data_IF_482910360587
#
_entry.id   IF_482910360587
#
_cell.length_a   1.000
_cell.length_b   1.000
_cell.length_c   1.000
_cell.angle_alpha   90.00
_cell.angle_beta   90.00
_cell.angle_gamma   90.00
#
_symmetry.space_group_name_H-M   'P 1'
#
loop_
_entity.id
_entity.type
_entity.pdbx_description
1 polymer ?
#
# COMPACT_ATOMS: atom_id res chain seq x y z
N UNK A 1 -24.55 9.10 -20.49
CA UNK A 1 -25.29 9.88 -19.13
C UNK A 1 -24.97 9.67 -17.93
N UNK A 2 -25.34 8.58 -17.21
CA UNK A 2 -24.70 8.52 -15.96
C UNK A 2 -23.24 8.55 -16.09
N UNK A 3 -22.51 7.81 -17.12
CA UNK A 3 -20.94 7.60 -17.03
C UNK A 3 -20.42 9.52 -16.94
N UNK A 4 -21.18 10.21 -17.80
CA UNK A 4 -20.37 11.43 -18.14
C UNK A 4 -20.89 12.01 -16.66
N UNK A 5 -21.79 12.12 -16.68
CA UNK A 5 -22.36 13.29 -14.40
C UNK A 5 -21.35 12.48 -13.73
N UNK A 6 -20.87 10.81 -13.52
CA UNK A 6 -20.15 10.68 -12.59
C UNK A 6 -18.48 11.27 -12.52
N UNK A 7 -18.00 11.63 -13.77
CA UNK A 7 -17.16 12.48 -14.33
C UNK A 7 -16.84 13.85 -14.11
N UNK A 8 -18.34 14.29 -14.16
CA UNK A 8 -18.11 15.84 -14.11
C UNK A 8 -18.22 16.10 -12.75
N UNK A 9 -18.87 15.21 -11.85
CA UNK A 9 -19.13 15.29 -10.17
C UNK A 9 -17.65 15.13 -9.62
N UNK A 10 -17.30 13.94 -10.21
CA UNK A 10 -15.38 13.72 -9.72
C UNK A 10 -14.63 14.64 -10.09
N UNK A 11 -14.53 14.97 -11.27
CA UNK A 11 -14.18 16.72 -11.78
C UNK A 11 -13.66 17.48 -10.96
N UNK A 12 -15.36 18.01 -10.65
CA UNK A 12 -15.88 18.88 -9.64
C UNK A 12 -15.20 18.96 -8.02
N UNK A 13 -15.33 18.03 -7.83
CA UNK A 13 -14.57 17.39 -6.50
C UNK A 13 -12.93 17.44 -6.74
N UNK A 14 -12.64 16.97 -7.51
CA UNK A 14 -11.42 17.13 -7.60
C UNK A 14 -10.51 18.11 -7.53
N UNK A 15 -11.33 19.32 -8.32
CA UNK A 15 -10.75 20.74 -8.65
C UNK A 15 -11.32 21.28 -7.20
N UNK A 16 -12.02 21.01 -6.02
CA UNK A 16 -12.23 21.56 -4.77
C UNK A 16 -11.56 20.93 -3.83
N UNK A 17 -10.49 19.77 -4.33
CA UNK A 17 -9.51 19.52 -3.08
C UNK A 17 -8.36 19.29 -3.29
N UNK A 18 -7.98 19.60 -4.97
CA UNK A 18 -6.89 19.25 -5.44
C UNK A 18 -5.75 20.34 -5.69
N UNK A 19 -4.59 20.50 -5.94
CA UNK A 19 -3.78 21.40 -6.10
C UNK A 19 -4.49 22.89 -6.88
N UNK A 20 -4.18 24.03 -6.47
CA UNK A 20 -4.75 25.15 -6.63
C UNK A 20 -3.49 26.21 -7.43
N UNK A 21 -3.79 27.01 -7.72
CA UNK A 21 -2.72 28.11 -7.96
C UNK A 21 -1.45 28.56 -7.19
N UNK A 22 -2.29 28.71 -6.17
CA UNK A 22 -1.09 28.78 -4.54
C UNK A 22 -1.18 27.57 -3.70
N UNK A 23 0.14 26.65 -3.55
CA UNK A 23 0.68 25.80 -2.64
C UNK A 23 -0.26 26.09 -0.87
N UNK A 24 -1.02 24.80 -0.76
CA UNK A 24 -1.70 24.83 0.40
C UNK A 24 -0.60 24.30 1.28
N UNK A 25 0.38 23.50 1.01
CA UNK A 25 1.64 23.61 1.87
C UNK A 25 3.05 24.15 1.79
N UNK A 26 3.25 25.16 1.66
CA UNK A 26 4.59 25.84 0.87
C UNK A 26 5.74 25.25 1.60
N UNK A 27 5.54 24.33 2.55
CA UNK A 27 7.24 23.75 3.28
C UNK A 27 7.35 22.44 2.59
N UNK A 28 6.36 22.32 1.57
CA UNK A 28 6.71 20.93 0.44
C UNK A 28 7.56 21.41 -0.42
N UNK A 29 8.81 20.93 -0.57
CA UNK A 29 9.37 20.92 -1.68
C UNK A 29 8.81 21.15 -3.38
N UNK A 30 8.39 21.68 -4.21
CA UNK A 30 8.44 22.18 -4.98
C UNK A 30 8.40 20.67 -6.24
N UNK A 31 9.41 20.17 -6.08
CA UNK A 31 9.56 18.84 -6.97
C UNK A 31 8.98 18.16 -5.96
N UNK A 32 8.36 17.52 -5.28
CA UNK A 32 7.71 16.47 -4.67
C UNK A 32 6.16 17.00 -4.24
N UNK A 33 5.45 17.98 -5.20
CA UNK A 33 4.19 18.38 -4.91
C UNK A 33 3.52 17.44 -5.96
N UNK A 34 2.50 17.20 -5.79
CA UNK A 34 1.53 16.90 -6.27
C UNK A 34 0.92 18.21 -7.81
N UNK A 35 1.18 17.95 -8.44
CA UNK A 35 0.48 18.70 -9.51
C UNK A 35 -0.73 18.51 -10.58
N UNK A 36 -1.14 19.21 -11.82
CA UNK A 36 -2.29 18.49 -12.73
C UNK A 36 -1.47 18.28 -14.05
N UNK A 37 -0.70 16.96 -13.74
CA UNK A 37 0.51 16.70 -15.23
C UNK A 37 -0.53 16.38 -16.44
N UNK A 38 -1.90 15.48 -15.69
CA UNK A 38 -3.46 15.43 -16.97
C UNK A 38 -4.39 16.43 -16.35
N UNK A 39 -5.04 16.89 -17.20
CA UNK A 39 -6.48 17.58 -17.12
C UNK A 39 -7.17 16.91 -15.56
N UNK A 40 -7.91 18.01 -14.64
CA UNK A 40 -8.51 16.94 -13.63
C UNK A 40 -9.70 16.69 -14.35
N UNK A 41 -10.50 16.95 -15.64
CA UNK A 41 -11.67 15.64 -16.27
C UNK A 41 -11.03 14.24 -16.23
N UNK A 42 -9.66 14.43 -17.04
CA UNK A 42 -8.78 12.99 -17.36
C UNK A 42 -8.95 12.23 -16.27
N UNK A 43 -8.08 12.74 -15.51
CA UNK A 43 -8.13 12.14 -13.88
C UNK A 43 -9.40 11.45 -13.24
N UNK A 44 -10.60 12.17 -13.45
CA UNK A 44 -12.19 12.12 -13.25
C UNK A 44 -12.38 10.45 -13.72
N UNK A 45 -12.24 10.94 -15.47
CA UNK A 45 -12.58 9.44 -16.47
C UNK A 45 -11.97 8.17 -16.22
N UNK A 46 -10.30 8.41 -15.41
CA UNK A 46 -9.62 7.15 -15.35
C UNK A 46 -10.11 6.79 -14.02
N UNK A 47 -10.24 7.71 -12.87
CA UNK A 47 -10.62 7.00 -11.71
C UNK A 47 -11.81 6.09 -11.59
N UNK A 48 -13.11 6.55 -12.39
CA UNK A 48 -14.34 6.40 -12.44
C UNK A 48 -14.03 5.03 -13.79
N UNK A 49 -13.56 4.65 -14.95
CA UNK A 49 -12.88 3.88 -15.45
C UNK A 49 -12.13 2.58 -14.40
N UNK A 50 -11.49 2.92 -13.65
CA UNK A 50 -10.36 2.21 -12.89
C UNK A 50 -11.28 1.50 -12.13
N UNK A 51 -12.05 2.63 -11.10
CA UNK A 51 -12.88 1.47 -10.28
C UNK A 51 -13.99 0.69 -10.81
N UNK A 52 -14.51 1.17 -12.04
CA UNK A 52 -15.73 0.32 -12.42
C UNK A 52 -15.60 -1.14 -13.00
N UNK A 53 -13.98 -1.02 -12.67
CA UNK A 53 -13.34 -2.25 -13.77
C UNK A 53 -12.84 -3.28 -12.14
N UNK A 54 -11.99 -2.28 -11.50
CA UNK A 54 -11.39 -2.91 -10.38
C UNK A 54 -12.55 -3.43 -9.08
N UNK A 55 -13.08 -2.67 -9.25
CA UNK A 55 -13.89 -3.04 -7.93
C UNK A 55 -14.97 -4.24 -7.76
N UNK A 56 -15.60 -4.51 -9.38
CA UNK A 56 -16.29 -5.58 -9.53
C UNK A 56 -15.77 -6.83 -9.45
N UNK A 57 -14.28 -6.57 -10.18
CA UNK A 57 -13.60 -7.71 -10.08
C UNK A 57 -12.74 -7.97 -8.85
N UNK A 58 -12.66 -7.31 -7.65
CA UNK A 58 -12.47 -7.60 -6.37
C UNK A 58 -13.29 -8.28 -5.80
N UNK A 59 -14.44 -7.81 -5.89
CA UNK A 59 -15.72 -8.64 -5.43
C UNK A 59 -15.93 -9.99 -6.00
N UNK A 60 -15.61 -9.93 -7.17
CA UNK A 60 -15.66 -11.86 -8.04
C UNK A 60 -14.06 -12.61 -7.35
N UNK A 61 -13.32 -11.85 -6.90
CA UNK A 61 -12.16 -12.16 -6.90
C UNK A 61 -12.35 -12.77 -5.81
N UNK A 62 -13.28 -12.38 -4.31
CA UNK A 62 -13.11 -12.68 -3.49
C UNK A 62 -14.17 -13.45 -3.18
N UNK A 63 -14.75 -13.28 -3.71
CA UNK A 63 -15.85 -14.53 -3.35
C UNK A 63 -15.74 -16.02 -4.09
N UNK A 64 -14.73 -15.95 -4.94
CA UNK A 64 -14.05 -17.00 -5.27
C UNK A 64 -13.03 -17.26 -4.58
N UNK A 65 -12.04 -16.59 -3.44
CA UNK A 65 -11.32 -16.80 -2.99
C UNK A 65 -11.98 -17.60 -1.74
N UNK A 66 -12.65 -17.04 -1.59
CA UNK A 66 -13.21 -17.35 -0.01
C UNK A 66 -14.61 -18.94 -0.35
N UNK A 67 -14.32 -18.96 -1.81
CA UNK A 67 -15.34 -20.49 -1.90
C UNK A 67 -14.58 -21.62 -2.51
N UNK A 68 -12.70 -21.07 -1.89
CA UNK A 68 -12.17 -21.91 -2.70
C UNK A 68 -11.39 -23.25 -1.39
N UNK A 69 -11.74 -24.29 -1.61
CA UNK A 69 -11.88 -25.66 -0.85
C UNK A 69 -10.30 -25.66 -0.22
N UNK A 70 -9.17 -25.23 -0.60
CA UNK A 70 -8.34 -24.96 0.35
C UNK A 70 -8.40 -23.82 1.65
N UNK A 71 -9.06 -22.88 1.38
CA UNK A 71 -9.28 -21.45 2.50
C UNK A 71 -10.39 -22.35 3.01
N UNK A 72 -11.65 -23.18 2.53
CA UNK A 72 -12.16 -24.14 3.94
C UNK A 72 -11.62 -24.96 4.55
N UNK A 73 -10.71 -25.56 3.93
CA UNK A 73 -10.27 -26.74 5.07
C UNK A 73 -8.80 -25.79 5.35
N UNK A 74 -8.25 -24.62 5.51
CA UNK A 74 -7.37 -23.51 6.05
C UNK A 74 -7.22 -24.38 7.75
N UNK A 75 -5.63 -24.69 8.09
CA UNK A 75 -5.23 -24.87 9.35
C UNK A 75 -5.61 -23.86 10.18
N UNK A 76 -5.77 -23.74 11.52
CA UNK A 76 -6.10 -22.83 12.59
C UNK A 76 -4.30 -22.15 12.46
N UNK A 77 -3.88 -20.88 12.44
CA UNK A 77 -2.43 -20.11 12.61
C UNK A 77 -1.88 -20.83 14.01
N UNK A 78 -0.76 -21.23 13.62
CA UNK A 78 0.10 -21.38 14.93
C UNK A 78 0.09 -20.78 15.82
N UNK A 79 0.30 -20.31 16.76
CA UNK A 79 0.71 -19.88 18.31
C UNK A 79 2.04 -19.08 17.96
N UNK A 80 1.81 -17.81 17.82
CA UNK A 80 3.97 -17.14 18.00
C UNK A 80 4.60 -17.82 18.70
N UNK A 81 5.46 -18.26 17.90
CA UNK A 81 7.28 -18.64 19.38
C UNK A 81 7.80 -17.49 19.21
N UNK A 82 8.94 -17.40 20.11
CA UNK A 82 10.04 -16.52 19.85
C UNK A 82 10.97 -15.85 18.84
N UNK A 83 10.89 -17.40 17.76
CA UNK A 83 11.38 -17.04 16.02
C UNK A 83 10.55 -15.52 15.65
N UNK A 84 9.04 -16.01 16.00
CA UNK A 84 7.90 -15.39 15.32
C UNK A 84 8.46 -13.58 15.88
N UNK A 85 8.10 -13.66 17.21
CA UNK A 85 8.47 -12.56 18.04
C UNK A 85 9.49 -11.72 17.47
N UNK A 86 10.57 -12.07 16.85
CA UNK A 86 11.67 -11.33 17.02
C UNK A 86 11.99 -10.93 15.35
N UNK A 87 11.56 -11.86 14.08
CA UNK A 87 11.23 -11.25 13.04
C UNK A 87 10.15 -10.23 13.29
N UNK A 88 9.09 -10.39 14.13
CA UNK A 88 8.37 -8.81 14.44
C UNK A 88 8.25 -7.44 15.11
N UNK A 89 9.58 -7.70 15.83
CA UNK A 89 10.48 -6.83 16.65
C UNK A 89 10.97 -6.32 15.12
N UNK A 90 11.89 -6.71 14.30
CA UNK A 90 12.67 -6.17 13.72
C UNK A 90 12.06 -5.83 12.67
N UNK A 91 11.01 -6.42 11.95
CA UNK A 91 9.97 -5.68 11.07
C UNK A 91 9.03 -4.26 11.83
N UNK A 92 9.00 -4.24 13.08
CA UNK A 92 8.60 -3.36 13.35
C UNK A 92 9.34 -2.23 14.12
N UNK A 93 10.71 -2.39 14.22
CA UNK A 93 11.45 -1.70 14.14
C UNK A 93 12.08 -0.89 13.07
N UNK A 94 12.10 -1.44 11.85
CA UNK A 94 11.89 -0.93 10.69
C UNK A 94 10.98 -0.09 9.87
N UNK A 95 9.81 0.18 10.29
CA UNK A 95 8.80 0.52 10.15
C UNK A 95 8.97 2.16 11.35
N UNK A 96 9.16 1.78 12.94
CA UNK A 96 9.62 2.94 13.36
C UNK A 96 10.47 3.79 13.20
N UNK A 97 11.59 2.79 12.51
CA UNK A 97 12.70 3.87 11.96
C UNK A 97 12.51 4.86 11.16
N UNK A 98 11.56 4.03 10.20
CA UNK A 98 10.83 5.43 8.51
C UNK A 98 9.76 6.12 9.11
N UNK A 99 9.29 5.86 10.27
CA UNK A 99 8.14 6.93 11.06
C UNK A 99 9.51 8.11 11.47
N UNK A 100 10.10 7.64 12.66
CA UNK A 100 11.06 8.86 12.80
C UNK A 100 11.89 9.44 11.74
N UNK A 101 12.61 8.93 10.81
CA UNK A 101 13.34 9.53 10.16
C UNK A 101 11.97 10.48 9.04
N UNK A 102 10.90 10.11 8.80
CA UNK A 102 10.08 11.07 7.86
C UNK A 102 9.23 12.44 9.05
N UNK A 103 9.33 11.52 10.54
CA UNK A 103 8.56 12.89 11.46
C UNK A 103 9.59 14.28 11.51
N UNK A 104 10.76 14.26 10.96
CA UNK A 104 12.12 14.69 11.14
C UNK A 104 11.92 15.86 10.17
N UNK A 105 11.51 16.24 9.28
CA UNK A 105 11.31 16.83 8.01
C UNK A 105 10.55 18.14 8.97
N UNK A 106 10.13 19.30 8.19
CA UNK A 106 10.09 20.44 8.72
C UNK A 106 8.35 20.62 8.76
N UNK A 107 7.60 20.52 9.66
CA UNK A 107 6.32 20.55 10.00
C UNK A 107 5.97 18.97 9.87
N UNK A 108 7.19 17.83 9.98
CA UNK A 108 6.39 16.47 9.50
C UNK A 108 5.87 16.23 8.24
N UNK A 109 6.18 16.79 7.23
CA UNK A 109 5.09 16.90 5.70
C UNK A 109 5.86 15.28 5.13
N UNK A 110 6.74 14.89 5.64
CA UNK A 110 7.31 13.38 4.86
C UNK A 110 6.51 12.03 5.69
N UNK A 111 5.95 12.40 6.91
CA UNK A 111 5.17 11.22 7.24
C UNK A 111 3.73 11.36 6.67
N UNK A 112 3.29 11.81 5.78
CA UNK A 112 2.39 11.46 4.39
C UNK A 112 3.21 10.91 3.47
N UNK A 113 4.29 10.09 3.21
CA UNK A 113 4.71 9.22 2.91
C UNK A 113 4.50 7.47 3.37
N UNK A 114 3.77 7.54 4.76
CA UNK A 114 3.91 6.56 5.70
C UNK A 114 2.65 5.54 4.80
N UNK A 115 1.86 6.49 3.80
CA UNK A 115 0.65 5.63 3.40
C UNK A 115 1.03 4.80 1.65
N UNK A 116 2.92 4.98 1.96
CA UNK A 116 3.23 4.15 0.70
C UNK A 116 3.06 3.03 0.84
N UNK A 117 2.71 1.88 -0.35
CA UNK A 117 2.24 0.55 -0.05
C UNK A 117 3.51 0.04 0.98
N UNK A 118 4.42 0.28 0.49
CA UNK A 118 5.76 -0.76 1.23
C UNK A 118 5.35 -0.59 2.98
N UNK A 119 5.59 0.67 3.57
CA UNK A 119 5.32 1.04 4.92
C UNK A 119 4.24 0.55 5.72
N UNK A 120 2.99 0.60 4.88
CA UNK A 120 1.69 0.25 5.24
C UNK A 120 1.73 -1.28 5.44
N UNK A 121 2.51 -2.01 4.11
CA UNK A 121 2.90 -3.61 4.43
C UNK A 121 3.59 -4.13 5.74
N UNK A 122 4.81 -3.42 5.37
CA UNK A 122 5.50 -3.47 6.57
C UNK A 122 5.01 -3.19 8.52
N UNK A 123 4.11 -2.53 8.05
CA UNK A 123 3.80 -2.47 9.74
C UNK A 123 2.33 -4.00 9.67
N UNK A 124 2.08 -4.13 8.82
CA UNK A 124 0.79 -5.26 8.33
C UNK A 124 1.76 -6.32 8.66
N UNK A 125 3.09 -6.70 8.14
CA UNK A 125 3.84 -7.77 8.50
C UNK A 125 4.55 -7.96 9.91
N UNK A 126 5.14 -7.17 10.43
CA UNK A 126 5.34 -7.11 11.80
C UNK A 126 3.94 -7.21 13.01
N UNK A 127 2.70 -6.90 12.57
CA UNK A 127 1.43 -7.35 13.40
C UNK A 127 1.14 -8.98 13.05
N UNK A 128 1.51 -9.19 11.24
CA UNK A 128 0.50 -10.90 10.76
C UNK A 128 2.09 -11.40 11.94
N UNK A 129 3.48 -11.33 12.16
CA UNK A 129 4.38 -12.41 12.95
C UNK A 129 3.61 -12.63 14.41
N UNK A 130 2.64 -11.89 14.89
CA UNK A 130 2.29 -12.30 16.50
C UNK A 130 1.11 -12.48 16.18
N UNK A 131 -0.21 -12.20 15.06
CA UNK A 131 -1.30 -12.24 15.02
C UNK A 131 -2.14 -13.16 15.18
N UNK A 132 -3.08 -13.49 15.04
CA UNK A 132 -3.78 -14.74 15.65
C UNK A 132 -5.29 -14.61 15.03
N UNK A 133 -5.44 -16.11 15.00
CA UNK A 133 -7.12 -16.66 14.47
C UNK A 133 -7.34 -16.08 12.76
N UNK A 134 -8.49 -16.41 12.44
CA UNK A 134 -8.49 -16.74 10.76
C UNK A 134 -8.58 -15.32 10.10
N UNK A 135 -8.66 -14.01 10.63
CA UNK A 135 -8.23 -12.99 10.14
C UNK A 135 -6.45 -12.63 9.62
N UNK A 136 -5.73 -13.39 10.59
CA UNK A 136 -4.36 -13.07 10.33
C UNK A 136 -3.70 -14.23 9.37
N UNK A 137 -4.32 -15.51 8.96
CA UNK A 137 -4.41 -16.23 7.82
C UNK A 137 -5.37 -15.50 6.22
N UNK A 138 -6.68 -14.76 6.37
CA UNK A 138 -6.86 -13.99 5.47
C UNK A 138 -6.02 -12.89 5.21
N UNK A 139 -5.52 -11.77 6.07
CA UNK A 139 -4.54 -10.73 5.48
C UNK A 139 -3.28 -11.21 5.07
N UNK A 140 -2.84 -12.52 5.50
CA UNK A 140 -1.74 -13.31 4.92
C UNK A 140 -1.74 -13.55 3.31
N UNK A 141 -2.60 -14.04 3.11
CA UNK A 141 -3.20 -14.58 1.52
C UNK A 141 -3.08 -13.22 0.98
N UNK A 142 -3.85 -11.78 1.06
CA UNK A 142 -3.78 -10.80 0.38
C UNK A 142 -2.24 -9.94 0.39
N UNK A 143 -1.92 -10.07 1.76
CA UNK A 143 -0.15 -9.41 1.74
C UNK A 143 0.38 -10.34 1.34
N UNK A 144 0.83 -11.75 0.30
CA UNK A 144 2.05 -11.98 0.07
C UNK A 144 1.41 -12.12 -1.33
N UNK A 145 0.56 -11.83 -1.87
CA UNK A 145 0.08 -11.13 -3.26
C UNK A 145 0.21 -9.71 -3.86
N UNK A 146 0.35 -8.89 -2.93
CA UNK A 146 1.41 -7.78 -2.88
C UNK A 146 2.41 -7.78 -2.64
N UNK A 147 3.39 -8.22 -2.61
CA UNK A 147 5.10 -8.21 -2.20
C UNK A 147 5.43 -8.21 -3.85
N UNK A 148 5.54 -8.38 -4.80
CA UNK A 148 5.93 -8.05 -6.20
C UNK A 148 5.67 -6.63 -5.93
N UNK A 149 5.52 -4.82 -5.12
CA UNK A 149 5.72 -4.05 -5.12
C UNK A 149 6.81 -3.91 -4.47
N UNK A 150 7.96 -4.72 -3.72
CA UNK A 150 8.43 -4.74 -3.15
C UNK A 150 9.98 -5.12 -4.29
N UNK A 151 9.80 -5.76 -5.13
CA UNK A 151 10.40 -6.18 -6.29
C UNK A 151 10.22 -5.55 -6.72
N UNK A 152 9.71 -4.58 -7.30
CA UNK A 152 9.76 -3.24 -7.88
C UNK A 152 10.39 -1.96 -7.60
N UNK A 153 10.50 -1.86 -6.30
CA UNK A 153 10.86 -1.05 -5.47
C UNK A 153 12.70 -1.35 -5.15
N UNK A 154 12.76 -2.58 -5.36
CA UNK A 154 14.12 -2.80 -5.15
C UNK A 154 15.00 -2.56 -6.84
N UNK A 155 14.10 -2.92 -7.88
CA UNK A 155 14.68 -3.20 -9.39
C UNK A 155 14.62 -1.31 -9.50
N UNK A 156 13.53 -0.30 -9.14
CA UNK A 156 14.12 0.72 -9.69
C UNK A 156 13.49 1.81 -8.10
N UNK A 157 14.49 1.50 -7.50
CA UNK A 157 14.69 2.47 -6.12
C UNK A 157 14.45 4.26 -6.39
N UNK A 158 13.36 4.66 -5.58
CA UNK A 158 13.01 6.02 -5.58
C UNK A 158 13.48 6.00 -4.13
N UNK A 159 14.35 7.54 -4.42
CA UNK A 159 15.61 7.84 -3.30
C UNK A 159 15.32 9.75 -2.87
N UNK A 160 14.29 10.21 -3.94
CA UNK A 160 13.96 11.59 -4.36
C UNK A 160 13.79 12.23 -3.03
N UNK A 161 12.97 11.77 -2.14
CA UNK A 161 12.64 12.67 -0.90
C UNK A 161 13.71 11.88 0.02
N UNK A 162 14.64 11.31 0.28
CA UNK A 162 15.59 10.67 1.26
C UNK A 162 16.46 11.67 1.74
N UNK A 163 16.73 12.28 2.98
CA UNK A 163 17.50 13.13 3.21
C UNK A 163 18.06 13.09 4.43
N UNK A 164 18.01 12.03 5.10
CA UNK A 164 19.13 10.83 6.35
C UNK A 164 19.53 9.78 5.10
N UNK A 165 20.78 9.38 5.71
CA UNK A 165 21.56 8.55 5.39
C UNK A 165 20.90 7.11 5.59
N UNK A 166 19.96 6.84 7.08
CA UNK A 166 19.23 6.24 7.54
C UNK A 166 18.05 6.12 6.95
N UNK A 167 17.03 6.97 6.29
CA UNK A 167 16.53 6.52 5.23
C UNK A 167 16.72 5.20 4.05
N UNK A 168 17.73 5.88 3.73
CA UNK A 168 18.58 4.72 2.75
C UNK A 168 18.78 3.84 3.18
N UNK A 169 19.43 3.56 3.85
CA UNK A 169 19.68 1.70 4.41
C UNK A 169 18.26 1.24 5.21
N UNK A 170 17.38 1.79 6.13
CA UNK A 170 16.19 1.34 6.12
C UNK A 170 15.32 0.78 5.11
N UNK A 171 14.98 1.89 4.03
CA UNK A 171 14.54 1.39 2.66
C UNK A 171 14.80 0.28 2.35
N UNK A 172 16.64 -0.30 2.09
CA UNK A 172 17.16 -1.64 1.49
C UNK A 172 16.18 -2.54 2.61
N UNK A 173 16.75 -2.23 3.95
CA UNK A 173 16.27 -3.78 5.13
C UNK A 173 14.64 -4.12 5.12
N UNK A 174 13.54 -2.64 4.96
CA UNK A 174 12.27 -2.82 4.84
C UNK A 174 11.90 -3.85 3.94
N UNK A 175 12.45 -3.75 2.81
CA UNK A 175 12.41 -4.50 1.50
C UNK A 175 12.30 -6.06 1.39
N UNK A 176 13.76 -5.88 2.20
CA UNK A 176 14.37 -7.45 2.15
C UNK A 176 13.90 -7.89 3.37
N UNK A 177 13.07 -7.36 4.26
CA UNK A 177 12.53 -8.00 5.50
C UNK A 177 11.02 -8.06 4.26
N UNK A 178 10.35 -7.98 4.11
CA UNK A 178 8.91 -7.81 3.24
C UNK A 178 9.00 -9.04 2.68
N UNK A 179 10.17 -9.46 1.74
CA UNK A 179 10.38 -10.39 1.18
C UNK A 179 10.39 -11.79 1.78
N UNK A 180 11.07 -11.50 2.41
CA UNK A 180 12.04 -12.84 3.27
C UNK A 180 11.28 -13.49 4.32
N UNK A 181 10.85 -12.40 5.21
CA UNK A 181 9.48 -13.17 6.47
C UNK A 181 8.78 -13.86 6.19
N UNK A 182 7.61 -13.11 4.72
CA UNK A 182 6.39 -14.37 4.81
C UNK A 182 7.02 -15.71 4.03
N UNK A 183 7.99 -15.98 3.85
CA UNK A 183 8.58 -17.29 3.63
C UNK A 183 9.16 -17.91 4.62
N UNK A 184 9.61 -17.25 5.24
CA UNK A 184 10.23 -17.85 6.79
C UNK A 184 8.91 -18.03 7.62
N UNK A 185 8.01 -17.22 7.70
CA UNK A 185 6.80 -17.69 8.34
C UNK A 185 5.80 -18.37 7.38
N UNK A 186 5.64 -19.03 6.25
CA UNK A 186 5.75 -20.56 5.70
C UNK A 186 6.28 -21.53 5.80
N UNK A 187 7.47 -21.51 5.77
CA UNK A 187 8.41 -22.38 5.74
C UNK A 187 8.62 -22.71 7.77
N UNK A 188 8.45 -21.74 8.29
CA UNK A 188 8.02 -22.58 9.91
C UNK A 188 6.86 -23.27 10.24
N UNK A 189 6.07 -23.10 9.21
CA UNK A 189 4.85 -23.44 9.09
C UNK A 189 3.55 -22.70 10.28
N UNK A 190 3.77 -21.33 10.02
CA UNK A 190 2.90 -20.64 11.02
C UNK A 190 1.84 -20.23 9.82
N UNK A 191 1.67 -19.61 9.11
CA UNK A 191 1.33 -19.27 7.35
C UNK A 191 0.99 -20.68 6.89
N UNK A 192 0.16 -21.04 5.85
CA UNK A 192 -0.03 -21.98 4.51
C UNK A 192 -0.46 -20.92 3.84
N UNK A 193 0.70 -20.43 2.25
CA UNK A 193 -0.35 -19.80 1.16
C UNK A 193 -0.52 -20.63 0.52
N UNK A 194 -1.97 -20.24 -0.23
CA UNK A 194 -2.84 -20.91 -0.98
C UNK A 194 -2.87 -20.67 -2.48
N UNK A 195 -2.15 -19.41 -2.86
CA UNK A 195 -1.56 -19.48 -4.12
C UNK A 195 -2.58 -19.79 -5.36
N UNK A 196 -3.92 -19.59 -5.41
CA UNK A 196 -5.05 -19.76 -6.19
C UNK A 196 -5.21 -18.46 -7.19
N UNK A 197 -5.29 -18.09 -8.55
CA UNK A 197 -5.45 -17.14 -8.93
C UNK A 197 -6.74 -16.14 -8.63
N UNK A 198 -7.86 -16.47 -8.19
CA UNK A 198 -8.66 -16.20 -7.04
C UNK A 198 -8.11 -15.54 -6.01
N UNK A 199 -7.13 -15.60 -5.15
CA UNK A 199 -6.33 -14.93 -4.13
C UNK A 199 -5.53 -14.00 -4.72
N UNK A 200 -4.77 -14.21 -5.77
CA UNK A 200 -3.68 -13.71 -6.45
C UNK A 200 -4.51 -12.11 -6.78
N UNK A 201 -5.54 -11.95 -7.46
CA UNK A 201 -6.22 -11.36 -8.13
C UNK A 201 -7.11 -10.59 -7.04
N UNK A 202 -7.60 -11.59 -5.89
CA UNK A 202 -8.23 -10.45 -5.22
C UNK A 202 -7.04 -9.72 -4.75
N UNK A 203 -5.69 -10.28 -3.91
CA UNK A 203 -4.73 -9.18 -3.55
C UNK A 203 -4.03 -8.37 -4.67
N UNK A 204 -3.95 -8.12 -5.92
CA UNK A 204 -4.39 -7.36 -6.74
C UNK A 204 -4.83 -6.12 -6.55
N UNK A 205 -6.57 -6.65 -6.97
CA UNK A 205 -7.58 -5.44 -7.15
C UNK A 205 -7.24 -4.73 -5.68
N UNK A 206 -6.85 -5.48 -4.30
CA UNK A 206 -6.94 -4.71 -3.22
C UNK A 206 -6.17 -3.51 -3.39
N UNK A 207 -4.13 -3.86 -3.64
CA UNK A 207 -3.38 -2.74 -4.00
C UNK A 207 -3.99 -1.97 -5.24
N UNK A 208 -4.37 -2.17 -6.02
CA UNK A 208 -5.08 -1.37 -7.10
C UNK A 208 -6.13 -0.60 -6.67
N UNK A 209 -6.95 -0.69 -6.26
CA UNK A 209 -7.84 0.24 -5.68
C UNK A 209 -7.70 1.14 -4.41
N UNK A 210 -6.48 0.25 -3.75
CA UNK A 210 -5.55 1.38 -2.80
C UNK A 210 -5.13 2.21 -3.18
N UNK A 211 -4.74 2.54 -4.16
CA UNK A 211 -3.72 3.39 -4.94
C UNK A 211 -5.29 4.71 -5.51
N UNK A 212 -5.70 4.20 -6.27
CA UNK A 212 -7.06 4.80 -7.45
C UNK A 212 -7.82 5.71 -5.50
N UNK A 213 -8.39 5.29 -4.29
CA UNK A 213 -8.80 5.41 -3.65
C UNK A 213 -8.39 6.06 -2.83
N UNK A 214 -7.30 5.19 -2.05
CA UNK A 214 -6.73 6.17 -0.74
C UNK A 214 -5.26 6.88 -0.71
N UNK A 215 -4.24 6.58 -1.70
CA UNK A 215 -3.12 7.44 -2.45
C UNK A 215 -3.45 8.52 -3.21
N UNK A 216 -4.46 8.39 -4.09
CA UNK A 216 -5.09 9.25 -5.11
C UNK A 216 -5.56 10.45 -4.11
N UNK A 217 -6.72 10.16 -3.32
CA UNK A 217 -6.94 11.26 -2.43
C UNK A 217 -6.27 12.20 -1.63
N UNK A 218 -5.04 10.88 -1.06
CA UNK A 218 -3.97 11.74 -0.23
C UNK A 218 -3.37 12.50 -1.18
N UNK A 219 -2.98 12.29 -2.32
CA UNK A 219 -2.31 13.01 -2.67
C UNK A 219 -2.90 14.47 -3.43
N UNK A 220 -4.35 14.61 -3.93
CA UNK A 220 -5.18 15.15 -3.99
C UNK A 220 -5.46 16.39 -2.97
N UNK A 221 -5.73 16.00 -1.46
CA UNK A 221 -6.14 16.74 -0.43
C UNK A 221 -4.92 17.48 0.40
N UNK A 222 -3.71 16.42 -0.05
CA UNK A 222 -2.43 17.15 0.88
C UNK A 222 -1.34 17.39 -0.21
N UNK A 223 -1.63 17.58 -1.25
CA UNK A 223 -0.41 18.15 -2.50
C UNK A 223 0.72 17.68 -2.53
N UNK A 224 0.70 16.64 -1.82
CA UNK A 224 2.49 15.85 -2.00
C UNK A 224 2.17 14.75 -2.46
N UNK A 225 2.94 14.37 -3.49
CA UNK A 225 2.79 13.53 -4.53
C UNK A 225 3.91 12.20 -3.84
N UNK A 226 2.54 11.50 -2.86
CA UNK A 226 3.01 10.22 -1.65
C UNK A 226 2.98 9.56 -3.01
N UNK A 227 2.33 9.02 -4.00
CA UNK A 227 1.75 7.69 -5.27
C UNK A 227 3.23 7.93 -6.00
N UNK A 228 4.05 8.63 -6.01
CA UNK A 228 4.85 8.76 -7.57
C UNK A 228 3.81 8.73 -8.79
N UNK A 229 2.48 8.99 -8.66
CA UNK A 229 1.53 8.83 -9.39
C UNK A 229 1.79 10.46 -10.27
N UNK A 230 1.70 10.28 -11.77
CA UNK A 230 1.82 11.66 -12.69
C UNK A 230 0.05 11.70 -11.88
N UNK A 231 0.08 13.18 -11.09
CA UNK A 231 -1.11 13.50 -10.57
C UNK A 231 -0.83 15.08 -11.82
#
# INVERSE_FOLDING_TARGET
>A
MVFTHAVDYLEDFFLSIGPGDEPKFPHVPATLRSVWYLTPRQHAMETVCYVMIFAPMCYVALKQALNHSKWKNQRPIRAPTALDGVLGAITMSSFLGVCYYKAHSVNGWRLLYMFQPCHVMTFTLAILCIARGRTANFIFQVYVAMTWSSDCALAFPDTSDYIYIGDIYNFYIEHYLMLVIPVLLCVSGRYEYIGSPSWILFGFTVIALYHAIVLQLACLVTEVNIATLMV
#
